data_IF_416361359088
#
_entry.id   IF_416361359088
#
_cell.length_a   1.000
_cell.length_b   1.000
_cell.length_c   1.000
_cell.angle_alpha   90.00
_cell.angle_beta   90.00
_cell.angle_gamma   90.00
#
_symmetry.space_group_name_H-M   'P 1'
#
loop_
_entity.id
_entity.type
_entity.pdbx_description
1 polymer ?
#
# COMPACT_ATOMS: atom_id res chain seq x y z
N UNK A 1 -2.07 9.07 2.35
CA UNK A 1 -3.50 9.43 3.25
C UNK A 1 -3.96 10.94 3.99
N UNK A 2 -5.21 11.42 3.44
CA UNK A 2 -5.50 12.83 3.54
C UNK A 2 -5.95 12.61 5.28
N UNK A 3 -6.71 11.58 5.88
CA UNK A 3 -6.92 11.16 7.18
C UNK A 3 -6.17 10.23 7.54
N UNK A 4 -5.89 9.84 8.84
CA UNK A 4 -5.30 8.94 9.54
C UNK A 4 -6.34 7.63 10.01
N UNK A 5 -6.37 6.83 9.84
CA UNK A 5 -7.06 5.51 10.83
C UNK A 5 -6.64 4.70 11.20
N UNK A 6 -7.41 4.48 12.30
CA UNK A 6 -6.69 3.64 13.53
C UNK A 6 -7.42 2.59 13.75
N UNK A 7 -6.80 1.47 13.11
CA UNK A 7 -7.76 0.03 13.66
C UNK A 7 -7.48 -0.25 14.88
N UNK A 8 -8.38 -0.61 15.20
CA UNK A 8 -8.23 -1.79 16.91
C UNK A 8 -7.97 -3.30 16.25
N UNK A 9 -8.41 -4.36 17.61
CA UNK A 9 -7.81 -5.38 17.31
C UNK A 9 -9.28 -6.54 17.49
N UNK A 10 -9.73 -6.99 16.69
CA UNK A 10 -10.53 -8.06 16.76
C UNK A 10 -10.99 -8.42 17.81
N UNK A 11 -12.13 -8.45 18.78
CA UNK A 11 -12.87 -9.20 19.63
C UNK A 11 -12.60 -9.44 21.23
N UNK A 12 -11.14 -8.16 21.01
CA UNK A 12 -10.99 -7.60 22.37
C UNK A 12 -11.24 -6.16 22.53
N UNK A 13 -11.90 -5.61 23.74
CA UNK A 13 -12.67 -4.23 23.97
C UNK A 13 -10.96 -3.82 24.62
N UNK A 14 -10.64 -2.35 24.01
CA UNK A 14 -9.23 -1.93 24.77
C UNK A 14 -9.50 -0.27 24.57
N UNK A 15 -10.95 0.25 25.04
CA UNK A 15 -10.91 1.82 25.18
C UNK A 15 -10.18 2.49 25.27
N UNK A 16 -9.22 2.53 26.62
CA UNK A 16 -7.95 2.60 26.86
C UNK A 16 -7.03 2.73 26.14
N UNK A 17 -6.83 2.05 25.25
CA UNK A 17 -6.11 2.33 24.23
C UNK A 17 -6.40 3.20 22.73
N UNK A 18 -7.83 2.87 22.85
CA UNK A 18 -8.48 4.04 21.85
C UNK A 18 -8.30 5.27 21.77
N UNK A 19 -8.46 5.83 23.32
CA UNK A 19 -8.02 7.03 23.63
C UNK A 19 -6.69 7.47 23.82
N UNK A 20 -5.96 6.59 24.13
CA UNK A 20 -3.93 6.83 24.09
C UNK A 20 -4.05 7.30 22.45
N UNK A 21 -3.90 6.52 21.84
CA UNK A 21 -3.46 6.45 20.27
C UNK A 21 -4.12 8.06 19.54
N UNK A 22 -5.26 7.81 19.58
CA UNK A 22 -5.90 8.93 19.06
C UNK A 22 -5.39 10.28 19.73
N UNK A 23 -5.18 10.45 20.88
CA UNK A 23 -4.73 11.43 21.62
C UNK A 23 -2.91 11.74 21.53
N UNK A 24 -2.58 10.57 21.28
CA UNK A 24 -1.14 11.27 20.88
C UNK A 24 -0.68 11.29 19.20
N UNK A 25 -1.71 10.72 18.58
CA UNK A 25 -1.71 11.22 16.68
C UNK A 25 -2.43 12.14 16.62
N UNK A 26 -3.66 13.19 17.32
CA UNK A 26 -3.71 14.56 17.51
C UNK A 26 -2.40 15.28 17.78
N UNK A 27 -1.70 15.49 19.13
CA UNK A 27 -0.68 16.22 19.10
C UNK A 27 0.78 16.18 18.32
N UNK A 28 0.81 14.66 16.98
CA UNK A 28 2.21 14.76 16.22
C UNK A 28 1.95 14.75 14.84
N UNK A 29 0.16 14.83 14.52
CA UNK A 29 0.18 14.99 13.08
C UNK A 29 -1.07 16.15 12.87
N UNK A 30 -0.67 16.58 11.84
CA UNK A 30 -1.45 17.75 11.51
C UNK A 30 -2.53 17.17 10.50
N UNK A 31 -3.03 16.15 10.56
CA UNK A 31 -4.32 15.55 9.77
C UNK A 31 -5.51 15.13 10.78
N UNK A 32 -6.60 15.13 9.83
CA UNK A 32 -7.84 14.15 10.63
C UNK A 32 -7.39 13.00 11.14
N UNK A 33 -8.17 12.48 12.23
CA UNK A 33 -7.43 10.93 12.64
C UNK A 33 -8.85 11.00 12.96
N UNK A 34 -9.19 9.28 12.25
CA UNK A 34 -10.66 8.25 12.70
C UNK A 34 -10.50 7.04 13.29
N UNK A 35 -11.04 6.60 13.96
CA UNK A 35 -11.17 5.23 14.70
C UNK A 35 -12.01 4.36 14.03
N UNK A 36 -11.51 2.78 13.63
CA UNK A 36 -12.38 1.86 12.88
C UNK A 36 -12.48 0.61 14.14
N UNK A 37 -13.26 0.45 14.59
CA UNK A 37 -14.36 -0.27 15.35
C UNK A 37 -15.74 -0.16 15.49
N UNK A 38 -16.15 -1.30 15.99
CA UNK A 38 -17.73 -1.71 16.38
C UNK A 38 -17.57 -1.28 17.75
N UNK A 39 -16.64 -1.30 18.54
CA UNK A 39 -16.96 -1.51 20.37
C UNK A 39 -17.32 -0.04 20.19
N UNK A 40 -18.16 0.07 20.97
CA UNK A 40 -18.90 1.38 21.51
C UNK A 40 -18.23 2.08 22.33
N UNK A 41 -17.69 1.19 23.40
CA UNK A 41 -16.89 1.79 24.10
C UNK A 41 -15.44 2.73 24.09
N UNK A 42 -14.83 2.22 23.07
CA UNK A 42 -13.45 2.39 22.18
C UNK A 42 -13.98 3.85 21.38
N UNK A 43 -14.85 3.30 20.67
CA UNK A 43 -15.46 4.98 20.24
C UNK A 43 -15.81 5.94 20.88
N UNK A 44 -16.00 5.89 22.33
CA UNK A 44 -16.41 6.45 22.89
C UNK A 44 -15.68 7.42 23.77
N UNK A 45 -14.24 6.27 24.27
CA UNK A 45 -12.99 7.24 24.44
C UNK A 45 -12.52 7.99 23.56
N UNK A 46 -12.44 7.24 22.05
CA UNK A 46 -11.99 7.79 20.98
C UNK A 46 -12.27 9.46 20.81
N UNK A 47 -13.65 9.39 20.96
CA UNK A 47 -14.42 11.25 21.05
C UNK A 47 -14.19 11.49 21.83
N UNK A 48 -13.84 11.39 23.47
CA UNK A 48 -13.45 12.09 24.85
C UNK A 48 -11.84 12.28 24.18
N UNK A 49 -10.70 11.41 23.09
CA UNK A 49 -9.71 12.31 22.96
C UNK A 49 -9.70 12.61 21.70
N UNK A 50 -10.62 13.23 21.24
CA UNK A 50 -10.81 14.29 20.26
C UNK A 50 -10.56 13.71 18.25
N UNK A 51 -11.27 12.44 18.39
CA UNK A 51 -11.29 11.67 17.07
C UNK A 51 -12.04 12.84 16.26
N UNK A 52 -11.93 12.43 15.11
CA UNK A 52 -12.66 13.47 13.98
C UNK A 52 -13.33 12.59 12.52
N UNK A 53 -13.29 11.47 12.86
CA UNK A 53 -14.22 10.56 12.11
C UNK A 53 -14.35 9.21 13.01
N UNK A 54 -15.77 8.61 12.75
CA UNK A 54 -15.81 6.82 13.11
C UNK A 54 -16.02 5.95 12.29
N UNK A 55 -15.12 4.98 12.27
CA UNK A 55 -15.77 3.54 11.35
C UNK A 55 -16.43 2.58 12.38
N UNK A 56 -16.88 1.78 12.43
CA UNK A 56 -18.52 2.25 11.83
C UNK A 56 -19.40 2.04 13.00
N UNK A 57 -20.67 2.40 12.23
CA UNK A 57 -22.04 2.34 13.77
C UNK A 57 -22.84 1.28 12.47
N UNK A 58 -23.47 0.66 12.94
CA UNK A 58 -24.50 -0.56 12.37
C UNK A 58 -25.79 0.14 12.97
N UNK A 59 -26.66 -1.10 12.86
CA UNK A 59 -28.01 -1.31 13.87
C UNK A 59 -28.05 -1.26 15.05
N UNK A 60 -27.46 -1.82 15.88
CA UNK A 60 -27.31 -2.70 17.06
C UNK A 60 -26.63 -1.11 17.68
N UNK A 61 -25.52 -0.32 17.02
CA UNK A 61 -24.97 0.61 18.45
C UNK A 61 -25.62 1.74 17.87
N UNK A 62 -25.94 2.09 17.18
CA UNK A 62 -26.72 3.43 16.56
C UNK A 62 -27.25 4.03 18.29
N UNK A 63 -28.44 3.33 18.88
CA UNK A 63 -29.09 4.18 20.08
C UNK A 63 -27.70 4.78 20.76
N UNK A 64 -26.42 3.99 21.37
CA UNK A 64 -25.49 4.03 22.24
C UNK A 64 -24.80 5.18 21.57
N UNK A 65 -24.54 5.48 20.17
CA UNK A 65 -23.42 5.92 19.72
C UNK A 65 -24.15 7.36 19.79
N UNK A 66 -25.06 7.42 19.58
CA UNK A 66 -26.01 8.62 19.42
C UNK A 66 -25.71 9.57 21.19
N UNK A 67 -25.10 8.92 21.92
CA UNK A 67 -25.55 9.95 23.23
C UNK A 67 -23.97 10.57 22.96
N UNK A 68 -22.97 9.92 22.41
CA UNK A 68 -21.81 10.77 22.84
C UNK A 68 -20.98 11.26 21.00
N UNK A 69 -21.82 10.68 19.78
CA UNK A 69 -21.14 11.09 18.63
C UNK A 69 -22.11 11.79 17.86
N UNK A 70 -22.84 12.39 18.39
CA UNK A 70 -24.15 13.37 17.28
C UNK A 70 -23.09 13.94 16.27
N UNK A 71 -21.97 15.04 16.78
CA UNK A 71 -21.73 16.09 16.42
C UNK A 71 -19.95 15.23 15.47
N UNK A 72 -20.47 14.14 15.43
CA UNK A 72 -18.99 13.75 14.71
C UNK A 72 -19.05 12.86 13.31
N UNK A 73 -18.48 12.83 12.27
CA UNK A 73 -18.80 12.67 11.26
C UNK A 73 -18.77 10.87 11.20
N UNK A 74 -19.53 10.30 11.41
CA UNK A 74 -19.85 8.57 11.50
C UNK A 74 -20.32 7.61 9.91
N UNK A 75 -19.60 7.05 9.63
CA UNK A 75 -19.89 6.29 8.97
C UNK A 75 -20.94 5.04 8.81
N UNK A 76 -22.08 4.92 8.55
CA UNK A 76 -23.01 4.01 9.01
C UNK A 76 -22.92 3.00 8.08
N UNK A 77 -23.33 1.02 8.28
CA UNK A 77 -23.27 0.54 7.76
C UNK A 77 -24.40 -0.42 7.60
N UNK A 78 -24.70 -1.17 6.81
CA UNK A 78 -26.12 -1.62 6.48
C UNK A 78 -26.40 -3.15 7.38
N UNK A 79 -25.23 -3.38 8.49
CA UNK A 79 -25.39 -4.66 9.08
C UNK A 79 -26.11 -4.26 10.32
N UNK A 80 -26.76 -5.96 11.27
CA UNK A 80 -27.05 -5.65 12.52
C UNK A 80 -26.17 -6.74 13.11
N UNK A 81 -24.94 -6.62 14.13
CA UNK A 81 -23.93 -7.50 14.49
C UNK A 81 -24.29 -8.14 15.41
N UNK A 82 -24.83 -7.66 16.34
CA UNK A 82 -25.71 -8.61 17.28
C UNK A 82 -26.39 -9.52 17.05
N UNK A 83 -27.48 -9.18 16.20
CA UNK A 83 -28.22 -9.96 15.51
C UNK A 83 -27.90 -10.64 14.34
N UNK A 84 -26.98 -11.08 14.02
CA UNK A 84 -26.07 -11.91 13.02
C UNK A 84 -26.53 -11.27 11.58
N UNK A 85 -27.01 -10.49 11.79
CA UNK A 85 -28.08 -9.79 10.11
C UNK A 85 -26.77 -9.59 9.29
N UNK A 86 -26.46 -10.06 8.10
CA UNK A 86 -25.68 -9.41 7.14
C UNK A 86 -26.11 -9.48 5.71
N UNK A 87 -26.77 -8.57 5.74
CA UNK A 87 -27.06 -8.48 4.16
C UNK A 87 -26.38 -8.76 2.97
N UNK A 88 -26.12 -9.66 1.93
CA UNK A 88 -25.77 -10.08 0.78
C UNK A 88 -26.04 -9.63 -0.44
N UNK A 89 -27.91 -9.23 -0.87
CA UNK A 89 -28.26 -9.20 -1.95
C UNK A 89 -27.95 -7.66 -2.04
N UNK A 90 -27.86 -7.32 -3.25
CA UNK A 90 -27.48 -5.94 -3.22
C UNK A 90 -28.82 -4.72 -3.11
N UNK A 91 -29.98 -5.37 -3.10
CA UNK A 91 -31.55 -4.40 -2.87
C UNK A 91 -31.70 -4.58 -1.29
N UNK A 92 -31.61 -5.52 -1.04
CA UNK A 92 -31.27 -6.11 0.23
C UNK A 92 -30.63 -5.00 1.12
N UNK A 93 -29.37 -4.89 1.26
CA UNK A 93 -28.23 -4.04 1.59
C UNK A 93 -28.48 -2.66 1.31
N UNK A 94 -29.05 -2.43 0.71
CA UNK A 94 -29.30 -0.79 0.04
C UNK A 94 -30.07 -0.28 1.09
N UNK A 95 -31.46 -0.82 1.11
CA UNK A 95 -32.74 -1.05 1.75
C UNK A 95 -32.24 -0.81 3.65
N UNK A 96 -31.56 -1.92 3.85
CA UNK A 96 -30.61 -1.99 5.15
C UNK A 96 -29.79 -0.59 5.72
N UNK A 97 -28.98 -0.10 4.89
CA UNK A 97 -28.24 0.90 4.96
C UNK A 97 -29.71 2.52 4.74
N UNK A 98 -30.33 2.11 4.21
CA UNK A 98 -31.48 3.44 4.40
C UNK A 98 -32.26 3.29 5.34
N UNK A 99 -32.16 2.52 6.03
CA UNK A 99 -33.03 2.47 7.69
C UNK A 99 -32.27 2.74 8.47
N UNK A 100 -31.06 2.26 8.43
CA UNK A 100 -30.06 2.73 8.99
C UNK A 100 -29.46 4.25 9.10
N UNK A 101 -29.59 4.54 8.29
CA UNK A 101 -29.25 6.10 7.86
C UNK A 101 -29.97 6.99 8.54
N UNK A 102 -31.47 6.79 8.08
CA UNK A 102 -33.02 6.99 8.56
C UNK A 102 -32.94 7.01 9.90
N UNK A 103 -32.65 6.20 10.69
CA UNK A 103 -32.40 6.25 12.55
C UNK A 103 -31.31 6.68 12.69
N UNK A 104 -29.86 6.89 12.27
CA UNK A 104 -28.72 7.75 12.62
C UNK A 104 -29.62 9.53 12.75
N UNK A 105 -30.38 10.00 11.53
CA UNK A 105 -30.97 10.87 11.52
C UNK A 105 -32.00 11.18 12.57
N UNK A 106 -32.74 10.33 12.85
CA UNK A 106 -33.53 10.09 13.80
C UNK A 106 -33.16 10.73 14.95
N UNK A 107 -32.09 9.93 15.90
CA UNK A 107 -30.96 10.03 16.48
C UNK A 107 -30.65 10.89 16.77
N UNK A 108 -30.39 12.38 15.92
CA UNK A 108 -29.99 13.40 15.88
C UNK A 108 -28.67 13.48 15.03
N UNK A 109 -27.63 12.15 14.70
CA UNK A 109 -26.64 11.68 14.79
C UNK A 109 -26.24 13.05 12.85
N UNK A 110 -26.19 14.01 12.58
CA UNK A 110 -26.14 15.24 11.57
C UNK A 110 -25.29 14.85 10.59
N UNK A 111 -23.99 14.32 10.89
CA UNK A 111 -22.77 13.73 9.60
C UNK A 111 -22.76 12.59 9.78
N UNK A 112 -23.96 11.66 9.02
CA UNK A 112 -23.42 10.71 8.52
C UNK A 112 -22.95 10.24 7.01
N UNK A 113 -22.12 9.18 7.25
CA UNK A 113 -21.33 8.64 5.93
C UNK A 113 -22.17 7.34 5.71
N UNK A 114 -22.29 7.25 4.23
CA UNK A 114 -22.78 5.73 4.12
C UNK A 114 -22.29 4.90 3.61
N UNK A 115 -21.85 3.41 4.09
CA UNK A 115 -21.03 2.84 3.20
C UNK A 115 -22.06 1.23 3.11
N UNK A 116 -21.77 1.12 1.75
CA UNK A 116 -22.61 0.00 1.54
C UNK A 116 -21.98 -1.68 1.82
N UNK A 117 -20.71 -1.10 2.20
CA UNK A 117 -19.72 -2.52 2.12
C UNK A 117 -19.03 -2.76 1.46
N UNK A 118 -17.82 -3.10 0.57
CA UNK A 118 -16.95 -3.51 -0.18
C UNK A 118 -16.68 -4.67 0.10
N UNK A 119 -17.19 -5.68 -1.08
CA UNK A 119 -16.80 -6.99 -0.34
C UNK A 119 -15.54 -7.32 -1.31
N UNK A 120 -14.92 -8.70 -0.65
CA UNK A 120 -13.55 -9.18 -1.54
C UNK A 120 -14.26 -9.97 -2.36
N UNK A 121 -12.99 -10.30 -3.83
CA UNK A 121 -13.68 -10.85 -4.54
C UNK A 121 -14.19 -12.56 -4.90
N UNK A 122 -15.10 -12.54 -5.47
CA UNK A 122 -15.75 -13.55 -5.22
C UNK A 122 -16.75 -14.21 -4.62
N UNK A 123 -16.17 -14.26 -3.73
CA UNK A 123 -17.14 -14.51 -2.12
C UNK A 123 -17.51 -13.49 -0.95
N UNK A 124 -18.04 -12.76 -0.78
CA UNK A 124 -19.64 -13.09 -1.09
C UNK A 124 -19.30 -12.14 -2.49
N UNK A 125 -18.88 -11.96 -2.77
CA UNK A 125 -18.13 -11.43 -3.97
C UNK A 125 -18.51 -9.32 -4.49
N UNK A 126 -17.40 -9.28 -4.92
CA UNK A 126 -17.70 -7.58 -5.36
C UNK A 126 -18.34 -7.02 -5.85
N UNK A 127 -18.91 -7.44 -7.73
CA UNK A 127 -19.68 -7.35 -7.97
C UNK A 127 -21.08 -6.95 -7.46
N UNK A 128 -21.53 -7.87 -6.78
CA UNK A 128 -22.80 -7.43 -5.85
C UNK A 128 -22.80 -6.38 -4.90
N UNK A 129 -21.56 -5.88 -4.29
CA UNK A 129 -21.25 -4.80 -3.68
C UNK A 129 -20.93 -3.48 -4.58
N UNK A 130 -20.77 -3.89 -5.62
CA UNK A 130 -20.40 -2.23 -6.69
C UNK A 130 -22.10 -2.16 -6.77
N UNK A 131 -23.20 -2.88 -7.03
CA UNK A 131 -23.99 -3.04 -7.45
C UNK A 131 -24.49 -2.18 -6.19
N UNK A 132 -24.38 -2.66 -5.20
CA UNK A 132 -25.24 -2.00 -3.97
C UNK A 132 -24.63 -0.35 -3.55
N UNK A 133 -23.64 -0.23 -3.89
CA UNK A 133 -23.36 1.02 -4.41
C UNK A 133 -23.57 1.67 -5.35
N UNK A 134 -23.77 1.46 -6.05
CA UNK A 134 -24.71 2.08 -7.87
C UNK A 134 -25.85 2.49 -7.41
N UNK A 135 -26.27 1.42 -6.76
CA UNK A 135 -28.40 1.67 -6.52
C UNK A 135 -28.22 2.58 -5.54
N UNK A 136 -27.62 2.55 -4.18
CA UNK A 136 -27.51 3.73 -3.27
C UNK A 136 -26.92 4.86 -3.74
N UNK A 137 -26.86 4.82 -4.55
CA UNK A 137 -26.03 6.17 -5.51
C UNK A 137 -27.01 7.10 -6.10
N UNK A 138 -28.06 6.37 -6.71
CA UNK A 138 -28.94 6.78 -7.46
C UNK A 138 -30.25 7.25 -6.38
N UNK A 139 -30.02 6.50 -5.57
CA UNK A 139 -31.32 6.67 -4.40
C UNK A 139 -30.94 8.23 -3.85
N UNK A 140 -30.04 8.04 -2.99
CA UNK A 140 -29.22 9.35 -2.75
C UNK A 140 -27.58 10.01 -2.75
N UNK A 141 -28.19 10.87 -4.02
CA UNK A 141 -26.81 11.63 -4.31
C UNK A 141 -25.89 12.30 -3.39
N UNK A 142 -26.52 12.71 -3.22
CA UNK A 142 -25.88 13.69 -1.75
C UNK A 142 -25.27 13.30 -0.71
N UNK A 143 -25.30 12.26 0.06
CA UNK A 143 -24.99 11.54 0.98
C UNK A 143 -23.62 11.19 0.94
N UNK A 144 -22.52 11.56 1.66
CA UNK A 144 -21.07 11.30 1.18
C UNK A 144 -21.09 9.80 1.63
N UNK A 145 -20.53 9.26 0.17
CA UNK A 145 -20.27 7.41 0.27
C UNK A 145 -18.91 7.15 0.39
N UNK A 146 -18.09 6.04 1.26
CA UNK A 146 -16.91 5.99 1.91
C UNK A 146 -17.18 4.39 1.16
N UNK A 147 -15.95 4.00 0.88
CA UNK A 147 -15.48 2.66 0.30
C UNK A 147 -14.01 2.12 0.86
N UNK A 148 -14.35 1.15 1.65
CA UNK A 148 -13.47 0.36 2.11
C UNK A 148 -12.61 -0.58 0.60
N UNK A 149 -11.60 -0.13 0.24
CA UNK A 149 -10.97 -1.00 -0.93
C UNK A 149 -9.69 -1.79 -0.57
N UNK A 150 -9.21 -2.38 0.68
CA UNK A 150 -8.54 -2.97 1.21
C UNK A 150 -9.30 -4.43 1.26
N UNK A 151 -10.58 -4.57 1.16
CA UNK A 151 -11.12 -6.30 1.28
C UNK A 151 -10.52 -7.03 -0.09
N UNK A 152 -10.30 -5.95 -0.49
CA UNK A 152 -9.78 -6.35 -2.69
C UNK A 152 -8.59 -6.28 -2.49
N UNK A 153 -7.76 -5.26 -2.74
CA UNK A 153 -6.27 -4.92 -2.71
C UNK A 153 -5.10 -5.66 -1.20
N UNK A 154 -5.69 -6.16 -0.63
CA UNK A 154 -5.31 -6.96 0.28
C UNK A 154 -5.66 -8.44 0.29
N UNK A 155 -6.95 -8.99 -0.29
CA UNK A 155 -6.86 -10.00 -0.28
C UNK A 155 -7.02 -10.64 -1.84
N UNK A 156 -5.66 -10.43 -2.74
CA UNK A 156 -5.69 -10.41 -3.70
C UNK A 156 -4.67 -10.85 -4.25
N UNK A 157 -4.01 -12.04 -5.19
CA UNK A 157 -2.66 -12.31 -4.93
C UNK A 157 -2.13 -11.59 -5.94
N UNK A 158 -1.54 -10.37 -6.12
CA UNK A 158 -1.54 -9.53 -7.54
C UNK A 158 -0.92 -8.03 -6.90
N UNK A 159 -0.64 -7.67 -7.86
CA UNK A 159 0.52 -6.16 -7.52
C UNK A 159 -0.25 -5.15 -7.17
N UNK A 160 -0.76 -4.91 -5.81
CA UNK A 160 -1.66 -3.53 -5.54
C UNK A 160 -1.77 -2.83 -6.21
N UNK A 161 -0.64 -1.96 -6.95
CA UNK A 161 -0.53 -0.80 -7.75
C UNK A 161 -1.61 -0.49 -8.91
N UNK A 162 -1.64 -1.98 -9.66
CA UNK A 162 -2.33 -2.09 -10.71
C UNK A 162 -4.28 -1.95 -10.19
N UNK A 163 -4.45 -2.95 -9.13
CA UNK A 163 -5.68 -3.06 -8.49
C UNK A 163 -6.27 -1.65 -8.16
N UNK A 164 -4.98 -1.08 -7.50
CA UNK A 164 -5.34 0.17 -6.42
C UNK A 164 -5.79 1.16 -7.91
N UNK A 165 -5.21 1.40 -9.05
CA UNK A 165 -5.74 1.87 -10.09
C UNK A 165 -6.86 1.54 -10.20
N UNK A 166 -7.43 0.61 -10.85
CA UNK A 166 -8.95 -0.10 -10.93
C UNK A 166 -9.80 0.36 -9.80
N UNK A 167 -9.34 0.30 -8.87
CA UNK A 167 -10.50 0.47 -7.56
C UNK A 167 -10.95 1.77 -7.72
N UNK A 168 -9.83 2.62 -7.79
CA UNK A 168 -9.93 3.87 -7.52
C UNK A 168 -11.26 4.83 -8.63
N UNK A 169 -10.86 4.12 -10.02
CA UNK A 169 -11.47 4.18 -11.02
C UNK A 169 -13.14 3.93 -10.89
N UNK A 170 -13.36 2.61 -10.08
CA UNK A 170 -14.56 2.60 -9.84
C UNK A 170 -15.49 3.08 -8.67
N UNK A 171 -14.49 3.75 -7.93
CA UNK A 171 -14.95 4.24 -6.54
C UNK A 171 -15.51 5.76 -7.26
N UNK A 172 -14.64 6.39 -8.22
CA UNK A 172 -14.57 7.76 -8.67
C UNK A 172 -16.13 7.75 -9.30
N UNK A 173 -16.25 6.57 -10.52
CA UNK A 173 -17.46 6.73 -10.94
C UNK A 173 -18.67 6.15 -10.40
N UNK A 174 -18.34 5.28 -8.77
CA UNK A 174 -19.71 5.76 -8.13
C UNK A 174 -19.62 7.01 -7.15
N UNK A 175 -19.02 7.68 -7.63
CA UNK A 175 -19.16 9.10 -6.91
C UNK A 175 -18.65 8.96 -4.93
N UNK A 176 -18.01 7.63 -5.10
CA UNK A 176 -17.29 8.10 -3.55
C UNK A 176 -16.34 8.86 -3.02
N UNK A 177 -17.04 9.55 -1.92
CA UNK A 177 -15.95 10.90 -1.03
C UNK A 177 -15.25 10.22 -0.58
N UNK A 178 -14.88 9.44 -0.16
CA UNK A 178 -13.59 8.59 0.85
C UNK A 178 -13.47 7.32 0.17
N UNK A 179 -12.23 6.87 0.68
CA UNK A 179 -11.91 5.62 0.07
C UNK A 179 -10.63 5.19 0.79
N UNK A 180 -11.04 4.20 1.49
CA UNK A 180 -9.92 3.09 2.84
C UNK A 180 -8.98 2.03 2.08
N UNK A 181 -7.81 2.66 2.09
CA UNK A 181 -6.50 1.58 2.07
C UNK A 181 -5.59 1.17 3.33
N UNK A 182 -5.27 0.35 3.15
CA UNK A 182 -4.33 -0.37 4.45
C UNK A 182 -3.23 -0.75 3.69
N UNK A 183 -2.02 -0.88 4.89
CA UNK A 183 -0.63 -1.66 4.27
C UNK A 183 -0.51 -2.28 5.35
N UNK A 184 -1.50 -3.91 5.51
CA UNK A 184 -1.33 -4.97 6.03
C UNK A 184 -0.33 -5.96 5.78
N UNK A 185 0.62 -5.64 4.46
CA UNK A 185 1.32 -6.66 4.23
C UNK A 185 2.33 -6.31 3.48
N UNK A 186 3.58 -7.18 3.01
CA UNK A 186 4.59 -7.06 1.73
C UNK A 186 3.97 -6.91 0.38
N UNK A 187 3.20 -7.25 0.12
CA UNK A 187 2.50 -7.04 -0.83
C UNK A 187 1.57 -5.61 -1.27
N UNK A 188 1.34 -4.93 -0.05
CA UNK A 188 0.44 -3.96 -0.15
C UNK A 188 1.89 -2.43 0.51
N UNK A 189 2.95 -3.30 0.77
CA UNK A 189 3.48 -1.74 1.12
C UNK A 189 3.46 -0.73 0.35
N UNK A 190 3.23 0.32 0.38
CA UNK A 190 2.89 1.61 -0.04
C UNK A 190 1.98 2.04 -0.66
N UNK A 191 0.82 1.17 -0.39
CA UNK A 191 -0.86 0.86 -0.88
C UNK A 191 -1.83 2.21 -1.35
N UNK A 192 -1.07 2.82 0.54
CA UNK A 192 -2.00 3.66 0.34
C UNK A 192 -1.41 4.99 -0.56
N UNK A 193 -0.50 5.09 -0.59
CA UNK A 193 0.69 6.23 -1.47
C UNK A 193 0.27 6.14 -3.17
N UNK A 194 0.18 4.82 -3.23
CA UNK A 194 -0.64 4.09 -4.67
C UNK A 194 -2.14 4.42 -4.97
N UNK A 195 -2.73 4.33 -4.15
CA UNK A 195 -4.22 4.54 -4.21
C UNK A 195 -4.67 6.20 -4.42
N UNK A 196 -3.61 7.04 -3.31
CA UNK A 196 -4.07 8.02 -3.40
C UNK A 196 -3.30 9.26 -4.71
N UNK A 197 -2.38 8.46 -5.34
CA UNK A 197 -1.80 8.58 -6.88
C UNK A 197 -3.26 8.21 -7.44
N UNK A 198 -3.83 7.42 -7.82
CA UNK A 198 -4.45 6.88 -8.32
C UNK A 198 -5.79 7.56 -7.98
N UNK A 199 -6.59 7.87 -7.29
CA UNK A 199 -7.24 9.15 -6.67
C UNK A 199 -7.72 10.08 -7.68
N UNK A 200 -6.23 11.05 -7.53
CA UNK A 200 -5.60 12.18 -8.22
C UNK A 200 -5.80 12.02 -9.55
N UNK A 201 -5.59 10.58 -10.47
CA UNK A 201 -5.43 10.32 -11.57
C UNK A 201 -6.46 10.57 -12.30
N UNK A 202 -7.33 9.72 -11.48
CA UNK A 202 -8.79 9.50 -12.21
C UNK A 202 -9.71 11.02 -11.96
N UNK A 203 -9.38 11.34 -10.86
CA UNK A 203 -9.85 13.04 -10.11
C UNK A 203 -9.79 13.89 -11.81
N UNK A 204 -8.30 13.85 -12.34
CA UNK A 204 -8.25 14.94 -13.61
C UNK A 204 -8.37 14.12 -14.39
N UNK A 205 -8.74 12.73 -14.84
CA UNK A 205 -9.14 12.13 -15.99
C UNK A 205 -10.73 12.54 -16.09
N UNK A 206 -12.07 12.52 -15.07
CA UNK A 206 -12.81 12.82 -14.72
C UNK A 206 -13.17 14.36 -15.23
N UNK A 207 -12.15 15.19 -14.45
CA UNK A 207 -12.84 16.92 -14.84
C UNK A 207 -12.23 16.65 -16.31
N UNK A 208 -11.35 16.48 -16.83
CA UNK A 208 -11.06 16.39 -18.05
C UNK A 208 -12.23 15.81 -19.59
N UNK A 209 -12.96 15.04 -18.61
CA UNK A 209 -13.79 14.05 -19.47
C UNK A 209 -13.12 13.03 -20.31
N UNK A 210 -12.05 12.90 -20.37
CA UNK A 210 -10.64 12.10 -20.66
C UNK A 210 -10.57 10.67 -20.30
N UNK A 211 -9.62 9.96 -20.77
CA UNK A 211 -9.35 8.48 -20.29
C UNK A 211 -8.10 8.94 -19.17
N UNK A 212 -7.91 8.12 -18.28
CA UNK A 212 -6.60 8.50 -16.90
C UNK A 212 -5.46 7.77 -17.75
N UNK A 213 -5.23 8.49 -19.24
CA UNK A 213 -3.85 8.32 -19.36
C UNK A 213 -3.08 9.48 -19.81
N UNK A 214 -1.66 9.74 -20.07
CA UNK A 214 -0.86 11.07 -20.43
C UNK A 214 -1.06 11.94 -19.51
N UNK A 215 -1.39 12.26 -18.52
CA UNK A 215 -1.77 12.67 -17.61
C UNK A 215 -0.84 13.85 -16.95
N UNK A 216 0.46 13.46 -17.13
CA UNK A 216 1.81 13.88 -16.43
C UNK A 216 1.84 13.31 -14.82
N UNK A 217 0.79 11.87 -14.42
CA UNK A 217 1.20 10.89 -13.68
C UNK A 217 1.35 9.79 -14.12
N UNK A 218 1.53 8.55 -13.36
CA UNK A 218 1.53 7.09 -13.86
C UNK A 218 1.87 6.24 -12.40
N UNK A 219 1.47 5.08 -12.81
CA UNK A 219 1.40 3.97 -11.97
C UNK A 219 2.55 3.04 -12.35
N UNK A 220 3.56 3.11 -13.16
CA UNK A 220 4.19 2.27 -13.73
C UNK A 220 5.35 1.66 -12.93
N UNK A 221 5.57 1.32 -12.55
CA UNK A 221 7.05 0.75 -11.52
C UNK A 221 7.97 0.19 -12.38
N UNK A 222 7.71 -0.72 -13.12
CA UNK A 222 8.60 -1.86 -13.55
C UNK A 222 8.91 -1.78 -15.04
N UNK A 223 7.38 -1.52 -15.41
CA UNK A 223 7.46 -0.97 -17.10
C UNK A 223 7.40 0.60 -17.23
N UNK A 224 8.30 0.86 -18.57
CA UNK A 224 7.84 1.93 -19.16
C UNK A 224 7.18 2.26 -20.32
N UNK A 225 7.04 3.80 -20.29
CA UNK A 225 5.57 4.00 -21.21
C UNK A 225 5.88 3.79 -22.65
N UNK A 226 7.40 4.13 -22.53
CA UNK A 226 8.11 3.82 -24.40
C UNK A 226 9.77 3.42 -24.33
N UNK A 227 9.93 2.29 -24.72
CA UNK A 227 11.26 1.65 -24.39
C UNK A 227 12.24 2.99 -24.99
N UNK A 228 13.43 3.14 -25.07
CA UNK A 228 14.34 4.21 -25.37
C UNK A 228 16.29 3.15 -24.90
N UNK A 229 15.94 2.64 -26.24
CA UNK A 229 17.21 2.01 -26.75
C UNK A 229 18.62 2.61 -27.33
N UNK A 230 19.37 2.68 -26.83
CA UNK A 230 20.76 3.20 -28.00
C UNK A 230 20.78 2.33 -29.11
N UNK A 231 20.62 2.92 -30.45
CA UNK A 231 20.56 2.37 -32.20
C UNK A 231 21.60 1.32 -32.23
N UNK A 232 21.68 0.23 -32.15
CA UNK A 232 22.45 -0.76 -32.65
C UNK A 232 23.73 -0.20 -33.94
N UNK A 233 24.90 0.01 -33.39
CA UNK A 233 25.84 0.51 -34.30
C UNK A 233 26.17 -0.39 -35.59
N UNK A 234 26.06 -0.19 -37.01
CA UNK A 234 26.00 -0.48 -37.97
C UNK A 234 27.57 -0.65 -38.39
N UNK A 235 28.07 -2.20 -38.36
CA UNK A 235 29.79 -2.45 -38.29
C UNK A 235 30.00 -3.03 -39.70
N UNK A 236 30.87 -2.79 -40.77
CA UNK A 236 31.19 -3.60 -41.88
C UNK A 236 31.63 -5.28 -41.32
N UNK A 237 31.39 -5.87 -42.62
CA UNK A 237 31.15 -7.45 -42.81
C UNK A 237 32.30 -8.10 -42.10
N UNK A 238 33.62 -6.95 -42.26
CA UNK A 238 35.07 -7.60 -41.91
C UNK A 238 35.20 -7.18 -40.05
N UNK A 239 34.36 -6.87 -39.60
CA UNK A 239 34.47 -7.16 -38.07
C UNK A 239 34.08 -8.52 -37.36
N UNK A 240 34.69 -8.91 -36.23
CA UNK A 240 34.52 -10.04 -35.92
C UNK A 240 33.86 -10.39 -35.07
N UNK A 241 33.07 -11.16 -35.02
CA UNK A 241 32.28 -11.50 -34.36
C UNK A 241 31.85 -12.80 -33.49
N UNK A 242 32.77 -12.79 -32.18
CA UNK A 242 32.95 -13.77 -31.34
C UNK A 242 31.39 -13.79 -30.12
N UNK A 243 30.80 -15.24 -30.70
CA UNK A 243 29.64 -15.49 -29.36
C UNK A 243 30.24 -15.88 -28.22
N UNK A 244 29.86 -15.53 -27.04
CA UNK A 244 30.19 -15.51 -25.77
C UNK A 244 29.94 -16.95 -25.84
N UNK A 245 31.02 -17.72 -25.17
CA UNK A 245 31.11 -18.96 -24.61
C UNK A 245 32.18 -19.29 -23.67
N UNK A 246 31.70 -19.73 -22.46
CA UNK A 246 32.22 -20.04 -21.10
C UNK A 246 31.67 -21.01 -20.21
N UNK A 247 32.45 -21.74 -19.38
CA UNK A 247 32.19 -22.70 -18.34
C UNK A 247 32.92 -21.61 -17.18
N UNK A 248 31.82 -21.45 -16.07
CA UNK A 248 32.15 -20.60 -14.90
C UNK A 248 33.03 -21.33 -14.40
N UNK A 249 34.45 -20.82 -13.81
CA UNK A 249 35.08 -21.46 -13.10
C UNK A 249 35.31 -20.67 -11.99
N UNK A 250 35.13 -20.69 -10.79
CA UNK A 250 35.38 -20.71 -9.36
C UNK A 250 36.70 -20.08 -8.68
N UNK A 251 37.46 -19.30 -9.32
CA UNK A 251 38.30 -19.25 -8.38
C UNK A 251 38.29 -18.21 -7.19
N UNK A 252 38.63 -18.48 -6.01
CA UNK A 252 38.57 -17.35 -4.47
C UNK A 252 39.92 -16.19 -5.12
N UNK A 253 39.21 -14.99 -4.76
CA UNK A 253 40.34 -13.84 -4.68
C UNK A 253 41.50 -14.36 -3.70
N UNK A 254 42.88 -13.84 -3.62
CA UNK A 254 43.50 -13.84 -2.50
C UNK A 254 43.67 -12.76 -1.80
N UNK A 255 42.70 -11.87 -1.69
CA UNK A 255 42.47 -10.48 -1.13
C UNK A 255 40.98 -11.21 0.18
N UNK A 256 40.45 -11.91 -0.17
CA UNK A 256 39.42 -11.99 0.83
C UNK A 256 38.15 -12.49 -0.14
N UNK A 257 36.91 -12.77 0.65
CA UNK A 257 35.78 -13.35 0.13
C UNK A 257 34.96 -11.71 0.64
N UNK A 258 33.82 -11.90 0.17
CA UNK A 258 32.49 -10.54 0.55
C UNK A 258 30.85 -10.99 0.48
N UNK A 259 30.76 -10.31 1.48
CA UNK A 259 29.25 -10.86 1.91
C UNK A 259 28.43 -9.39 1.69
N UNK A 260 27.40 -9.19 0.89
CA UNK A 260 26.68 -7.97 0.69
C UNK A 260 25.25 -8.34 0.93
N UNK A 261 24.94 -6.99 1.78
CA UNK A 261 23.48 -7.42 2.43
C UNK A 261 22.71 -5.93 1.88
N UNK A 262 21.19 -5.86 2.01
CA UNK A 262 20.65 -4.69 2.08
C UNK A 262 20.07 -4.55 3.17
N UNK A 263 20.30 -3.10 3.48
CA UNK A 263 20.00 -2.55 5.02
C UNK A 263 18.35 -1.88 4.39
N UNK A 264 17.43 -2.43 4.56
CA UNK A 264 15.97 -1.54 3.86
C UNK A 264 15.99 -0.50 5.28
N UNK A 265 16.37 -0.38 6.34
CA UNK A 265 16.03 0.64 7.41
C UNK A 265 16.57 1.93 7.41
N UNK A 266 17.86 1.96 6.81
CA UNK A 266 18.41 2.86 6.35
C UNK A 266 18.94 3.41 4.94
N UNK A 267 18.26 2.27 3.95
CA UNK A 267 18.17 2.61 2.95
C UNK A 267 19.47 1.89 1.74
N UNK A 268 20.22 1.02 2.50
CA UNK A 268 21.72 1.28 1.87
C UNK A 268 21.94 -0.02 1.47
N UNK A 269 22.75 -0.50 0.66
CA UNK A 269 23.47 -1.46 0.68
C UNK A 269 25.13 -1.54 1.61
N UNK A 270 24.97 -2.92 2.20
CA UNK A 270 26.25 -2.78 3.21
C UNK A 270 26.65 -4.18 2.49
N UNK A 271 28.44 -3.90 2.72
CA UNK A 271 29.36 -4.96 2.36
C UNK A 271 30.14 -5.08 3.06
N UNK A 272 30.33 -6.62 3.45
CA UNK A 272 31.10 -6.72 4.30
C UNK A 272 32.49 -7.48 3.76
N UNK A 273 33.86 -7.43 4.27
CA UNK A 273 35.16 -7.86 3.62
C UNK A 273 35.94 -8.72 4.64
N UNK A 274 35.94 -9.72 4.40
CA UNK A 274 36.47 -11.22 4.98
C UNK A 274 37.63 -11.37 4.60
N UNK A 275 38.84 -10.92 5.04
CA UNK A 275 40.49 -11.44 4.35
C UNK A 275 40.90 -12.56 4.40
N UNK A 276 41.43 -13.30 4.25
CA UNK A 276 41.88 -14.39 3.40
C UNK A 276 42.59 -15.15 4.90
N UNK A 277 43.31 -14.21 5.53
CA UNK A 277 44.23 -14.02 6.50
C UNK A 277 43.64 -14.37 7.54
N UNK A 278 41.90 -13.77 7.96
CA UNK A 278 41.51 -13.46 9.02
C UNK A 278 40.31 -14.37 9.04
N UNK A 279 39.23 -14.51 9.82
CA UNK A 279 37.89 -15.36 10.09
C UNK A 279 36.68 -13.99 10.13
N UNK A 280 37.36 -12.94 11.26
CA UNK A 280 36.21 -11.90 10.52
C UNK A 280 36.60 -10.98 9.70
N UNK A 281 35.10 -9.76 9.59
CA UNK A 281 35.38 -8.79 9.17
C UNK A 281 36.44 -8.00 9.51
N UNK A 282 37.03 -7.45 8.56
CA UNK A 282 38.33 -6.14 8.64
C UNK A 282 37.49 -5.30 7.84
N UNK A 283 36.94 -4.73 7.70
CA UNK A 283 36.04 -3.94 6.46
C UNK A 283 34.63 -4.08 6.09
N UNK A 284 34.03 -2.87 6.60
CA UNK A 284 32.73 -2.72 6.45
C UNK A 284 32.73 -1.44 5.25
N UNK A 285 31.94 -1.97 4.31
CA UNK A 285 31.58 -0.30 3.57
C UNK A 285 30.28 -0.62 2.58
N UNK A 286 29.47 1.06 2.90
CA UNK A 286 27.81 1.16 2.90
C UNK A 286 27.51 1.99 1.95
N UNK A 287 27.05 1.84 1.41
CA UNK A 287 26.25 2.70 0.28
C UNK A 287 24.96 2.58 -0.49
N UNK A 288 24.08 3.85 -1.49
CA UNK A 288 23.12 3.78 -2.12
C UNK A 288 23.47 3.00 -3.58
N UNK A 289 24.64 3.48 -4.30
CA UNK A 289 25.22 3.02 -5.13
C UNK A 289 25.89 2.10 -5.62
N UNK A 290 25.75 0.62 -6.55
CA UNK A 290 27.05 -0.35 -6.57
C UNK A 290 28.24 0.30 -6.96
N UNK A 291 28.29 1.39 -7.99
CA UNK A 291 28.75 1.74 -8.72
C UNK A 291 30.34 2.69 -8.07
N UNK A 292 29.52 3.39 -6.61
CA UNK A 292 30.69 3.99 -5.55
C UNK A 292 31.17 2.89 -4.62
N UNK A 293 30.70 1.75 -4.63
CA UNK A 293 30.71 0.58 -3.69
C UNK A 293 32.16 0.15 -4.22
N UNK A 294 31.99 -0.52 -5.49
CA UNK A 294 32.39 -1.14 -6.29
C UNK A 294 34.11 -0.48 -6.56
N UNK A 295 33.90 0.80 -6.82
CA UNK A 295 35.26 1.88 -6.93
C UNK A 295 35.79 1.46 -5.35
N UNK A 296 34.96 1.72 -4.33
CA UNK A 296 35.78 2.01 -2.95
C UNK A 296 36.22 0.47 -2.55
N UNK A 297 35.96 -0.77 -3.00
CA UNK A 297 36.42 -1.81 -3.16
C UNK A 297 38.26 -1.58 -3.60
N UNK A 298 37.94 -1.50 -5.16
CA UNK A 298 39.26 -1.19 -5.26
C UNK A 298 40.06 -0.55 -5.21
N UNK A 299 39.58 0.93 -4.82
CA UNK A 299 40.45 2.17 -4.23
C UNK A 299 41.52 1.51 -3.40
N UNK A 300 40.42 0.95 -2.13
CA UNK A 300 40.87 -0.10 -1.03
C UNK A 300 42.27 -0.90 -1.17
N UNK A 301 41.88 -1.91 -2.81
CA UNK A 301 42.66 -2.73 -2.86
C UNK A 301 42.21 -4.13 -2.29
N UNK A 302 41.02 -4.30 -1.48
CA UNK A 302 40.07 -5.33 -1.14
C UNK A 302 39.88 -6.81 -2.18
N UNK A 303 40.12 -6.31 -3.79
CA UNK A 303 39.97 -7.12 -5.13
C UNK A 303 41.10 -7.44 -5.19
N UNK A 304 41.72 -8.56 -5.71
CA UNK A 304 42.82 -8.31 -6.71
C UNK A 304 42.20 -9.15 -8.73
N UNK A 305 41.09 -9.79 -8.76
CA UNK A 305 41.31 -10.11 -9.78
C UNK A 305 39.81 -9.92 -10.68
N UNK A 306 39.88 -9.84 -11.48
CA UNK A 306 38.73 -9.27 -12.20
C UNK A 306 37.74 -9.93 -12.23
N UNK A 307 37.94 -10.69 -12.60
CA UNK A 307 36.47 -11.85 -12.73
C UNK A 307 35.89 -11.52 -11.42
N UNK A 308 36.82 -11.19 -10.45
CA UNK A 308 35.72 -11.54 -9.15
C UNK A 308 35.28 -9.70 -8.59
N UNK A 309 36.35 -8.85 -9.30
CA UNK A 309 35.45 -7.22 -9.30
C UNK A 309 34.05 -7.67 -10.32
N UNK A 310 34.20 -8.12 -11.52
CA UNK A 310 33.13 -8.17 -12.02
C UNK A 310 31.95 -9.08 -11.86
N UNK A 311 32.13 -9.70 -10.84
CA UNK A 311 30.98 -10.55 -9.89
C UNK A 311 30.59 -9.99 -9.36
N UNK A 312 31.39 -9.28 -8.44
CA UNK A 312 31.10 -7.91 -7.19
C UNK A 312 30.15 -6.61 -7.84
N UNK A 313 30.69 -6.37 -8.90
CA UNK A 313 29.63 -5.32 -10.12
C UNK A 313 28.39 -6.06 -9.92
N UNK A 314 28.33 -6.84 -10.42
CA UNK A 314 26.77 -7.33 -10.88
C UNK A 314 25.87 -7.66 -9.50
N UNK A 315 26.77 -8.43 -8.17
CA UNK A 315 25.91 -8.87 -7.08
C UNK A 315 26.03 -7.21 -6.42
N UNK A 316 26.39 -6.36 -6.56
CA UNK A 316 26.02 -4.75 -5.62
C UNK A 316 25.15 -4.55 -7.00
N UNK A 317 24.98 -4.40 -8.42
CA UNK A 317 23.94 -4.30 -9.08
C UNK A 317 23.02 -4.88 -8.36
N UNK A 318 22.62 -6.09 -8.12
CA UNK A 318 21.57 -6.50 -7.68
C UNK A 318 21.01 -6.47 -6.68
N UNK A 319 21.96 -5.70 -6.31
CA UNK A 319 21.58 -5.64 -4.12
C UNK A 319 20.98 -3.90 -4.77
N UNK A 320 21.62 -3.18 -5.68
CA UNK A 320 21.19 -2.22 -5.70
C UNK A 320 19.37 -1.84 -6.57
N UNK A 321 19.20 -2.72 -7.33
CA UNK A 321 18.30 -2.84 -8.09
C UNK A 321 17.26 -3.76 -6.67
N UNK A 322 17.41 -4.61 -6.14
CA UNK A 322 16.93 -5.06 -5.00
C UNK A 322 16.16 -3.64 -4.24
N UNK A 323 17.21 -3.13 -3.62
CA UNK A 323 16.82 -1.75 -3.12
C UNK A 323 15.90 -0.72 -3.78
N UNK A 324 16.09 -0.20 -4.70
CA UNK A 324 15.29 0.55 -5.53
C UNK A 324 13.87 -0.38 -5.72
N UNK A 325 13.54 -1.34 -5.78
CA UNK A 325 12.59 -2.06 -6.51
C UNK A 325 11.41 -2.58 -5.32
N UNK A 326 12.40 -2.90 -3.88
CA UNK A 326 11.49 -3.61 -2.61
C UNK A 326 11.66 -5.09 -3.17
N UNK A 327 12.53 -5.64 -4.25
CA UNK A 327 12.64 -7.22 -4.58
C UNK A 327 13.35 -7.92 -3.19
N UNK A 328 13.02 -8.89 -2.88
CA UNK A 328 14.30 -9.76 -1.89
C UNK A 328 15.55 -9.83 -2.78
N UNK A 329 16.50 -9.65 -1.39
CA UNK A 329 18.15 -9.69 -2.48
C UNK A 329 18.74 -10.85 -1.69
N UNK A 330 19.49 -11.99 -1.89
CA UNK A 330 20.25 -13.03 -1.33
C UNK A 330 21.02 -13.14 -2.40
N UNK A 331 22.01 -13.03 -2.11
CA UNK A 331 23.62 -13.22 -2.92
C UNK A 331 23.76 -14.33 -3.24
N UNK A 332 24.50 -14.54 -4.78
CA UNK A 332 24.42 -15.58 -5.92
C UNK A 332 22.58 -16.40 -6.29
N UNK A 333 21.75 -15.80 -5.49
CA UNK A 333 20.06 -15.84 -5.90
C UNK A 333 19.62 -15.39 -7.38
N UNK A 334 19.03 -15.19 -7.96
CA UNK A 334 18.20 -14.55 -8.97
C UNK A 334 17.25 -13.23 -8.09
N UNK A 335 17.27 -12.70 -8.99
CA UNK A 335 16.77 -10.99 -8.58
C UNK A 335 15.20 -10.95 -9.13
N UNK A 336 15.77 -11.69 -10.29
CA UNK A 336 13.82 -11.73 -11.43
C UNK A 336 13.82 -13.41 -11.44
#
# INVERSE_FOLDING_TARGET
ADIIDVGMIARESRPEDAGRIVKLLKRHINKPVSIDTLDVNECKEAVKAGVDLILSFDKGTLEEASTFAKDIPSVIIPSHTEAGYFPKDSEERVKALRENLQLARALGMSKVIADPITDVLITPGLVQSLVAHYLFRREEPYTPLFMGLANVSELLDADSIGVNALLAGLAMELGASIVLATEAGVKTRGAVKELAKACKMMYIAYCRGSVPKDLGLDLLVLKEKRLRDDPLIQVGEQCGRVQADGKESVYMDQRGSFKIAVDRENSQIVVYHYPRSLKDVDVIIYGREASKIIRKIIDLGLVSRLDHAAYLGRELQKAEIALKTGKGYIQDSDLF
#
